data_IF_172288000880
#
_entry.id   IF_172288000880
#
_cell.length_a   1.000
_cell.length_b   1.000
_cell.length_c   1.000
_cell.angle_alpha   90.00
_cell.angle_beta   90.00
_cell.angle_gamma   90.00
#
_symmetry.space_group_name_H-M   'P 1'
#
loop_
_entity.id
_entity.type
_entity.pdbx_description
1 polymer ?
#
# COMPACT_ATOMS: atom_id res chain seq x y z
N UNK A 1 -10.26 20.79 10.10
CA UNK A 1 -11.43 20.25 9.09
C UNK A 1 -10.28 19.87 7.94
N UNK A 2 -9.79 20.71 7.14
CA UNK A 2 -8.72 20.23 6.26
C UNK A 2 -8.06 18.81 5.85
N UNK A 3 -7.20 18.70 6.99
CA UNK A 3 -6.71 17.27 7.60
C UNK A 3 -7.46 16.52 7.49
N UNK A 4 -8.43 16.68 8.71
CA UNK A 4 -9.53 15.78 8.49
C UNK A 4 -9.96 15.15 7.13
N UNK A 5 -10.50 16.11 6.37
CA UNK A 5 -10.74 16.07 4.77
C UNK A 5 -9.57 15.28 3.96
N UNK A 6 -8.75 15.49 4.10
CA UNK A 6 -7.63 14.98 3.00
C UNK A 6 -6.98 13.60 3.73
N UNK A 7 -7.58 13.20 4.84
CA UNK A 7 -7.15 12.04 5.05
C UNK A 7 -8.66 11.06 4.89
N UNK A 8 -10.06 11.76 4.97
CA UNK A 8 -11.14 10.89 4.98
C UNK A 8 -11.18 10.82 3.09
N UNK A 9 -10.66 11.57 2.60
CA UNK A 9 -11.15 11.80 1.04
C UNK A 9 -10.01 10.08 0.55
N UNK A 10 -8.66 10.31 1.15
CA UNK A 10 -7.30 9.32 0.62
C UNK A 10 -8.15 7.55 1.26
N UNK A 11 -8.72 7.55 2.37
CA UNK A 11 -8.85 6.45 3.03
C UNK A 11 -10.89 5.68 1.87
N UNK A 12 -11.64 6.89 1.61
CA UNK A 12 -12.39 6.55 0.95
C UNK A 12 -12.35 6.68 -0.68
N UNK A 13 -11.33 6.85 -1.02
CA UNK A 13 -11.19 6.80 -2.62
C UNK A 13 -10.21 4.86 -2.21
N UNK A 14 -9.95 4.80 -1.53
CA UNK A 14 -9.04 3.68 -1.33
C UNK A 14 -9.99 2.09 -1.36
N UNK A 15 -11.06 2.61 -0.34
CA UNK A 15 -12.34 1.95 0.21
C UNK A 15 -13.20 1.52 -1.02
N UNK A 16 -13.66 2.56 -2.04
CA UNK A 16 -14.12 2.71 -3.34
C UNK A 16 -13.50 1.54 -4.11
N UNK A 17 -12.20 2.33 -4.24
CA UNK A 17 -11.83 1.12 -5.37
C UNK A 17 -11.75 -0.69 -4.71
N UNK A 18 -11.02 -0.88 -3.45
CA UNK A 18 -11.03 -2.09 -3.38
C UNK A 18 -12.81 -2.78 -3.36
N UNK A 19 -13.66 -1.87 -2.88
CA UNK A 19 -15.10 -2.50 -3.49
C UNK A 19 -15.43 -2.55 -4.78
N UNK A 20 -14.96 -1.80 -5.67
CA UNK A 20 -15.32 -2.09 -7.08
C UNK A 20 -14.18 -2.96 -7.35
N UNK A 21 -13.13 -3.19 -7.15
CA UNK A 21 -12.45 -4.37 -7.44
C UNK A 21 -12.45 -6.16 -6.77
N UNK A 22 -13.98 -5.87 -6.38
CA UNK A 22 -14.56 -6.94 -5.75
C UNK A 22 -13.99 -7.99 -4.69
N UNK A 23 -13.31 -7.38 -4.04
CA UNK A 23 -12.70 -7.22 -2.61
C UNK A 23 -13.58 -7.85 -1.35
N UNK A 24 -14.62 -6.91 -2.04
CA UNK A 24 -15.71 -6.57 -0.51
C UNK A 24 -17.09 -6.99 -0.90
N UNK A 25 -17.35 -7.28 -1.96
CA UNK A 25 -18.63 -7.69 -3.01
C UNK A 25 -19.03 -8.80 -2.92
N UNK A 26 -19.73 -9.25 -4.08
CA UNK A 26 -20.34 -10.73 -3.84
C UNK A 26 -19.23 -11.49 -4.02
N UNK A 27 -19.38 -12.64 -3.40
CA UNK A 27 -18.66 -14.00 -3.71
C UNK A 27 -18.02 -14.23 -4.60
N UNK A 28 -19.43 -14.38 -5.86
CA UNK A 28 -18.62 -14.78 -7.46
C UNK A 28 -17.67 -13.97 -7.95
N UNK A 29 -17.85 -12.29 -8.11
CA UNK A 29 -17.32 -11.28 -7.97
C UNK A 29 -15.42 -11.49 -7.13
N UNK A 30 -15.54 -12.01 -6.30
CA UNK A 30 -14.64 -12.17 -5.52
C UNK A 30 -13.46 -13.64 -5.69
N UNK A 31 -14.41 -14.29 -6.16
CA UNK A 31 -13.39 -15.76 -6.64
C UNK A 31 -13.06 -15.65 -7.84
N UNK A 32 -14.12 -14.62 -9.11
CA UNK A 32 -12.82 -14.13 -10.58
C UNK A 32 -11.82 -13.46 -10.27
N UNK A 33 -12.10 -12.28 -9.04
CA UNK A 33 -10.20 -11.95 -8.65
C UNK A 33 -9.48 -12.59 -8.81
N UNK A 34 -10.21 -14.00 -7.43
CA UNK A 34 -9.07 -15.13 -6.99
C UNK A 34 -8.27 -15.82 -8.23
N UNK A 35 -9.35 -16.11 -9.20
CA UNK A 35 -8.46 -16.63 -10.59
C UNK A 35 -7.67 -15.82 -11.24
N UNK A 36 -8.11 -14.62 -11.14
CA UNK A 36 -7.13 -14.02 -12.15
C UNK A 36 -5.66 -13.43 -11.58
N UNK A 37 -5.79 -13.32 -10.06
CA UNK A 37 -4.49 -13.26 -9.40
C UNK A 37 -3.95 -15.16 -9.72
N UNK A 38 -4.55 -15.66 -9.46
CA UNK A 38 -3.78 -17.02 -9.91
C UNK A 38 -3.26 -17.38 -10.61
N UNK A 39 -4.30 -16.69 -12.08
CA UNK A 39 -3.64 -16.72 -13.56
C UNK A 39 -2.09 -15.72 -13.42
N UNK A 40 -2.00 -14.46 -12.93
CA UNK A 40 -1.42 -13.32 -13.07
C UNK A 40 -0.03 -13.82 -12.05
N UNK A 41 -0.11 -14.99 -10.96
CA UNK A 41 0.90 -15.62 -10.18
C UNK A 41 1.21 -16.77 -11.30
N UNK A 42 0.63 -17.42 -11.71
CA UNK A 42 1.21 -18.62 -12.75
C UNK A 42 2.44 -18.76 -12.79
N UNK A 43 3.34 -17.85 -13.48
CA UNK A 43 4.87 -17.95 -13.59
C UNK A 43 5.68 -18.55 -12.64
N UNK A 44 5.29 -17.83 -11.31
CA UNK A 44 5.48 -17.91 -9.94
C UNK A 44 4.99 -19.07 -9.11
N UNK A 45 3.84 -19.16 -9.53
CA UNK A 45 3.24 -20.49 -8.72
C UNK A 45 3.87 -22.02 -9.80
N UNK A 46 4.12 -21.41 -10.93
CA UNK A 46 4.41 -22.86 -11.45
C UNK A 46 5.67 -23.86 -10.99
N UNK A 47 6.64 -23.00 -10.24
CA UNK A 47 7.88 -23.33 -9.47
C UNK A 47 7.29 -23.96 -8.07
N UNK A 48 6.87 -22.68 -7.58
CA UNK A 48 6.23 -23.20 -6.15
C UNK A 48 5.48 -24.39 -6.16
N UNK A 49 4.19 -24.53 -7.00
CA UNK A 49 3.82 -25.73 -7.21
C UNK A 49 4.59 -26.85 -7.47
N UNK A 50 5.54 -27.03 -7.66
CA UNK A 50 6.30 -28.02 -7.98
C UNK A 50 7.11 -28.54 -6.98
N UNK A 51 7.42 -27.34 -6.22
CA UNK A 51 8.30 -27.82 -4.73
C UNK A 51 7.26 -27.88 -3.53
N UNK A 52 6.43 -27.84 -3.57
CA UNK A 52 4.95 -28.06 -2.69
C UNK A 52 3.96 -28.31 -3.67
N UNK A 53 2.91 -29.18 -3.76
CA UNK A 53 2.17 -29.57 -4.68
C UNK A 53 0.80 -28.62 -3.18
N UNK A 54 0.58 -27.62 -3.93
CA UNK A 54 -0.56 -26.80 -3.10
C UNK A 54 -1.66 -27.09 -3.97
N UNK A 55 -2.13 -28.24 -3.41
CA UNK A 55 -3.89 -28.20 -3.51
C UNK A 55 -4.52 -27.20 -2.13
N UNK A 56 -5.36 -26.47 -2.60
CA UNK A 56 -6.01 -25.54 -1.96
C UNK A 56 -6.62 -26.19 -0.50
N UNK A 57 -5.78 -26.26 0.74
CA UNK A 57 -6.58 -27.12 1.79
C UNK A 57 -8.27 -26.42 1.86
N UNK A 58 -9.30 -27.69 2.60
CA UNK A 58 -10.00 -27.07 2.70
C UNK A 58 -10.76 -26.26 3.05
N UNK A 59 -10.88 -25.30 3.27
CA UNK A 59 -11.67 -24.42 4.64
C UNK A 59 -11.36 -24.93 6.01
N UNK A 60 -10.17 -24.48 6.47
CA UNK A 60 -10.25 -24.86 8.02
C UNK A 60 -10.95 -25.35 8.64
N UNK A 61 -11.64 -26.53 8.58
CA UNK A 61 -12.74 -27.32 9.72
C UNK A 61 -12.24 -27.10 11.13
N UNK A 62 -11.07 -26.44 11.38
CA UNK A 62 -10.58 -26.67 12.86
C UNK A 62 -10.96 -25.25 12.94
N UNK A 63 -11.61 -24.59 13.89
CA UNK A 63 -12.01 -23.54 14.67
C UNK A 63 -11.02 -22.62 15.06
N UNK A 64 -10.16 -23.13 15.32
CA UNK A 64 -8.50 -22.44 15.42
C UNK A 64 -7.80 -21.98 14.46
N UNK A 65 -7.83 -22.65 13.83
CA UNK A 65 -7.29 -22.22 12.57
C UNK A 65 -8.46 -20.87 11.91
N UNK A 66 -9.52 -21.24 11.41
CA UNK A 66 -10.33 -20.28 11.31
C UNK A 66 -10.47 -19.16 11.94
N UNK A 67 -10.14 -19.00 13.23
CA UNK A 67 -10.25 -17.72 14.55
C UNK A 67 -9.10 -17.43 14.10
N UNK A 68 -7.51 -17.78 13.59
CA UNK A 68 -6.50 -17.39 12.98
C UNK A 68 -6.40 -16.67 11.98
N UNK A 69 -7.02 -17.10 10.97
CA UNK A 69 -7.25 -16.42 9.43
C UNK A 69 -7.93 -15.03 10.27
N UNK A 70 -9.45 -15.36 10.37
CA UNK A 70 -9.89 -14.18 10.78
C UNK A 70 -9.53 -13.15 11.41
N UNK A 71 -8.78 -13.51 12.73
CA UNK A 71 -7.69 -12.69 13.82
C UNK A 71 -6.30 -12.01 12.52
N UNK A 72 -6.17 -12.42 11.64
CA UNK A 72 -4.91 -11.91 10.81
C UNK A 72 -5.23 -10.90 9.38
N UNK A 73 -6.43 -11.85 9.24
CA UNK A 73 -7.24 -10.57 7.94
C UNK A 73 -7.55 -9.65 8.84
N UNK A 74 -8.69 -9.22 9.55
CA UNK A 74 -9.05 -7.97 10.56
C UNK A 74 -7.53 -7.19 10.54
N UNK A 75 -6.21 -7.70 11.31
CA UNK A 75 -5.29 -7.21 11.36
C UNK A 75 -4.83 -6.49 10.50
N UNK A 76 -4.83 -6.92 9.31
CA UNK A 76 -3.76 -6.70 7.99
C UNK A 76 -4.77 -5.79 7.60
N UNK A 77 -6.32 -5.16 7.86
CA UNK A 77 -6.81 -4.22 7.44
C UNK A 77 -7.06 -3.03 8.23
N UNK A 78 -6.46 -3.14 9.35
CA UNK A 78 -5.94 -2.10 10.89
C UNK A 78 -5.02 -1.52 9.81
N UNK A 79 -3.92 -2.39 10.12
CA UNK A 79 -2.57 -1.70 9.51
C UNK A 79 -2.25 -1.23 8.19
N UNK A 80 -3.47 -2.00 7.15
CA UNK A 80 -3.08 -1.18 5.75
C UNK A 80 -4.09 0.35 5.96
N UNK A 81 -5.38 0.60 6.66
CA UNK A 81 -5.49 1.66 7.04
C UNK A 81 -5.25 2.97 7.69
N UNK A 82 -4.51 2.54 8.90
CA UNK A 82 -3.74 3.11 9.87
C UNK A 82 -2.39 3.37 8.76
N UNK A 83 -1.90 2.89 8.03
CA UNK A 83 -0.64 3.31 6.43
C UNK A 83 -1.61 4.19 5.93
N UNK A 84 -2.57 4.17 5.67
CA UNK A 84 -3.26 4.88 4.34
C UNK A 84 -3.62 6.53 5.28
N UNK A 85 -3.76 6.62 6.42
CA UNK A 85 -4.18 7.60 7.61
C UNK A 85 -2.99 8.30 7.89
N UNK A 86 -1.61 7.79 7.64
CA UNK A 86 -0.55 8.34 8.17
C UNK A 86 0.10 8.75 6.49
N UNK A 87 -0.24 8.50 5.77
CA UNK A 87 0.52 8.41 4.16
C UNK A 87 1.01 9.77 3.91
N UNK A 88 -0.42 10.78 4.04
CA UNK A 88 -0.75 12.74 4.01
C UNK A 88 0.63 12.86 4.77
N UNK A 89 0.52 12.57 5.67
CA UNK A 89 2.08 12.92 7.40
C UNK A 89 3.36 12.95 6.44
N UNK A 90 3.60 11.50 6.69
CA UNK A 90 4.73 11.30 6.19
C UNK A 90 5.46 11.75 4.81
N UNK A 91 4.52 11.95 4.04
CA UNK A 91 4.83 12.62 2.41
C UNK A 91 5.17 14.17 2.43
N UNK A 92 3.79 14.77 3.55
CA UNK A 92 4.40 16.45 3.53
C UNK A 92 5.74 16.23 4.50
N UNK A 93 6.18 15.42 5.92
CA UNK A 93 7.50 15.69 6.48
C UNK A 93 8.61 15.32 5.42
N UNK A 94 8.53 14.62 4.54
CA UNK A 94 9.41 14.07 3.34
C UNK A 94 9.69 15.25 2.57
N UNK A 95 8.69 16.16 2.13
CA UNK A 95 8.62 17.23 1.17
C UNK A 95 9.38 18.30 1.79
N UNK A 96 9.04 18.68 2.90
CA UNK A 96 9.75 19.69 3.86
C UNK A 96 11.36 19.49 4.34
N UNK A 97 11.45 17.76 4.41
CA UNK A 97 12.78 17.32 4.44
C UNK A 97 13.80 17.77 3.49
N UNK A 98 13.30 17.68 1.52
CA UNK A 98 13.60 17.73 1.14
C UNK A 98 13.74 18.87 0.94
N UNK A 99 12.68 19.69 0.85
CA UNK A 99 12.82 21.87 0.78
C UNK A 99 14.03 22.17 2.10
N UNK A 100 13.75 21.77 2.70
CA UNK A 100 14.82 22.99 3.93
C UNK A 100 16.11 22.20 3.34
N UNK A 101 16.72 20.82 2.99
CA UNK A 101 17.76 20.64 2.35
C UNK A 101 18.14 21.16 1.13
N UNK A 102 16.99 21.66 0.22
CA UNK A 102 17.87 22.20 -1.17
C UNK A 102 17.86 23.90 -1.13
N UNK A 103 16.84 24.44 0.21
CA UNK A 103 17.15 25.75 0.41
C UNK A 103 18.30 25.74 1.19
N UNK A 104 18.70 25.03 2.34
CA UNK A 104 19.73 25.58 3.11
C UNK A 104 21.24 24.69 2.13
N UNK A 105 21.51 24.23 1.18
CA UNK A 105 22.00 24.07 -0.21
C UNK A 105 22.54 25.40 -0.59
N UNK A 106 21.32 26.12 -1.75
CA UNK A 106 21.03 27.01 -2.36
C UNK A 106 21.68 28.47 -1.68
N UNK A 107 21.12 28.62 -0.21
CA UNK A 107 21.88 29.68 0.71
C UNK A 107 23.21 29.59 1.07
N UNK A 108 23.34 28.81 0.62
CA UNK A 108 25.34 28.44 1.07
C UNK A 108 26.75 28.66 -0.57
N UNK A 109 25.83 29.24 -1.32
CA UNK A 109 26.63 30.05 -2.20
C UNK A 109 26.81 31.35 -1.75
N UNK A 110 28.65 31.55 -1.90
CA UNK A 110 28.73 33.07 -2.29
C UNK A 110 28.92 33.21 -3.92
N UNK A 111 28.36 34.46 -4.11
CA UNK A 111 28.51 34.69 -5.37
C UNK A 111 29.98 34.54 -5.83
N UNK A 112 30.40 33.92 -7.48
CA UNK A 112 31.12 34.14 -8.28
C UNK A 112 31.08 35.34 -8.56
N UNK A 113 31.63 36.51 -8.09
CA UNK A 113 31.97 37.51 -8.60
C UNK A 113 33.42 37.52 -10.01
N UNK A 114 33.20 37.03 -11.08
CA UNK A 114 34.18 37.94 -12.00
C UNK A 114 34.82 39.31 -11.73
N UNK A 115 35.68 39.30 -11.85
CA UNK A 115 36.42 40.32 -12.36
C UNK A 115 37.58 40.52 -13.28
N UNK A 116 37.25 41.31 -14.52
CA UNK A 116 38.50 40.83 -15.43
C UNK A 116 38.96 42.45 -15.61
N UNK A 117 40.64 42.36 -16.15
CA UNK A 117 40.68 43.07 -16.91
C UNK A 117 40.97 44.81 -16.40
N UNK A 118 42.05 45.14 -15.75
CA UNK A 118 43.30 45.98 -16.56
C UNK A 118 44.76 45.79 -16.17
#
# INVERSE_FOLDING_TARGET
MIKFGIKSAVLGSAVYYTVDKGVWKDSETTRELYEELEKGMSPYVGEFKKQIPFELPPLPSNDRVSYLFKYYWNCGVKSTFQFLINLPTHTTNAITLAYDKISSATSTEPVSSQDGTK
#
